data_IF_048652206244
#
_entry.id   IF_048652206244
#
_cell.length_a   1.000
_cell.length_b   1.000
_cell.length_c   1.000
_cell.angle_alpha   90.00
_cell.angle_beta   90.00
_cell.angle_gamma   90.00
#
_symmetry.space_group_name_H-M   'P 1'
#
loop_
_entity.id
_entity.type
_entity.pdbx_description
1 polymer ?
#
# COMPACT_ATOMS: atom_id res chain seq x y z
N UNK A 1 7.86 1.03 -12.04
CA UNK A 1 7.84 2.09 -10.97
C UNK A 1 9.13 1.87 -10.04
N UNK A 2 9.79 2.79 -9.57
CA UNK A 2 10.83 2.42 -8.68
C UNK A 2 10.69 3.29 -6.91
N UNK A 3 10.49 1.87 -5.93
CA UNK A 3 9.84 1.84 -4.72
C UNK A 3 10.72 2.77 -3.92
N UNK A 4 10.62 3.70 -2.97
CA UNK A 4 11.44 3.34 -2.06
C UNK A 4 10.73 3.67 -0.93
N UNK A 5 11.56 3.05 0.49
CA UNK A 5 10.65 3.09 1.86
C UNK A 5 11.15 4.42 2.53
N UNK A 6 10.39 4.54 3.25
CA UNK A 6 10.76 5.62 4.69
C UNK A 6 11.32 4.74 5.54
N UNK A 7 12.00 5.29 6.64
CA UNK A 7 12.32 4.20 7.72
C UNK A 7 11.29 3.98 8.31
N UNK A 8 9.70 4.08 8.44
CA UNK A 8 8.76 3.77 9.32
C UNK A 8 8.14 2.39 8.39
N UNK A 9 8.29 2.82 7.53
CA UNK A 9 7.61 2.01 6.36
C UNK A 9 8.62 0.45 6.49
N UNK A 10 9.97 0.64 6.20
CA UNK A 10 10.43 -0.32 6.43
C UNK A 10 10.75 -0.90 7.60
N UNK A 11 10.05 -0.65 8.58
CA UNK A 11 10.51 -1.12 10.11
C UNK A 11 9.00 -1.78 10.15
N UNK A 12 7.81 -1.14 9.82
CA UNK A 12 6.63 -1.90 9.60
C UNK A 12 6.60 -3.23 9.04
N UNK A 13 7.01 -3.08 7.84
CA UNK A 13 7.33 -4.29 6.53
C UNK A 13 8.03 -5.30 7.28
N UNK A 14 8.97 -5.04 7.85
CA UNK A 14 9.49 -6.08 8.37
C UNK A 14 9.05 -6.83 10.17
N UNK A 15 8.56 -5.61 10.71
CA UNK A 15 7.82 -6.06 12.29
C UNK A 15 6.27 -6.97 11.70
N UNK A 16 5.71 -6.73 10.68
CA UNK A 16 4.81 -7.33 10.08
C UNK A 16 5.02 -8.70 8.87
N UNK A 17 6.07 -8.97 8.78
CA UNK A 17 6.77 -9.85 7.87
C UNK A 17 5.69 -9.56 6.42
N UNK A 18 5.44 -8.72 6.40
CA UNK A 18 5.07 -8.14 4.83
C UNK A 18 6.11 -8.15 3.81
N UNK A 19 5.91 -9.09 2.58
CA UNK A 19 6.69 -8.98 1.81
C UNK A 19 7.02 -8.25 0.83
N UNK A 20 7.94 -7.47 0.57
CA UNK A 20 8.04 -6.63 -0.86
C UNK A 20 7.78 -7.07 -2.26
N UNK A 21 7.69 -7.91 -2.90
CA UNK A 21 6.73 -8.66 -3.70
C UNK A 21 5.15 -8.43 -3.12
N UNK A 22 5.25 -8.42 -2.46
CA UNK A 22 3.48 -7.96 -2.48
C UNK A 22 3.34 -6.83 -2.52
N UNK A 23 3.91 -6.07 -1.81
CA UNK A 23 3.97 -4.21 -1.84
C UNK A 23 3.88 -3.51 -3.51
N UNK A 24 4.91 -4.77 -4.24
CA UNK A 24 5.23 -4.33 -5.48
C UNK A 24 4.02 -4.75 -6.13
N UNK A 25 3.63 -5.93 -6.25
CA UNK A 25 1.99 -5.97 -6.81
C UNK A 25 1.21 -5.47 -6.41
N UNK A 26 0.65 -4.59 -5.05
CA UNK A 26 0.17 -4.16 -4.81
C UNK A 26 -0.23 -2.46 -5.24
N UNK A 27 1.15 -2.03 -5.84
CA UNK A 27 1.48 -0.78 -5.95
C UNK A 27 1.41 -0.62 -7.61
N UNK A 28 1.55 -1.88 -8.40
CA UNK A 28 1.68 -1.70 -10.01
C UNK A 28 0.39 -2.26 -10.33
N UNK A 29 -0.59 -3.36 -9.65
CA UNK A 29 -1.81 -4.27 -10.19
C UNK A 29 -2.95 -3.94 -8.89
N UNK A 30 -3.18 -2.67 -8.39
CA UNK A 30 -4.08 -2.64 -7.24
C UNK A 30 -5.32 -3.01 -7.60
N UNK A 31 -6.18 -3.35 -6.60
CA UNK A 31 -7.81 -3.81 -6.78
C UNK A 31 -8.58 -2.28 -6.84
N UNK A 32 -7.96 -1.33 -5.78
CA UNK A 32 -8.23 -0.05 -5.91
C UNK A 32 -7.46 0.93 -5.69
N UNK A 33 -7.47 2.06 -5.82
CA UNK A 33 -6.96 3.34 -5.19
C UNK A 33 -7.56 3.73 -4.40
N UNK A 34 -7.22 4.51 -3.63
CA UNK A 34 -8.08 5.74 -3.12
C UNK A 34 -6.98 6.95 -2.72
N UNK A 35 -7.26 8.25 -2.97
CA UNK A 35 -6.31 9.33 -2.13
C UNK A 35 -7.08 9.82 -0.91
N UNK A 36 -6.24 10.39 -0.40
CA UNK A 36 -6.08 10.90 1.46
C UNK A 36 -7.13 11.69 0.99
N UNK A 37 -8.08 11.85 1.92
CA UNK A 37 -8.91 13.00 2.51
C UNK A 37 -8.58 14.35 2.97
N UNK A 38 -7.61 14.28 3.11
CA UNK A 38 -6.62 16.09 3.20
C UNK A 38 -5.65 15.88 2.99
N UNK A 39 -5.23 15.04 2.51
CA UNK A 39 -3.66 15.29 1.40
C UNK A 39 -3.92 14.63 0.02
N UNK A 40 -4.03 15.48 -1.08
CA UNK A 40 -4.46 14.30 -2.05
C UNK A 40 -2.48 13.97 -3.08
N UNK A 41 -1.45 14.47 -2.05
CA UNK A 41 -0.27 13.83 -2.87
C UNK A 41 -0.24 11.81 -2.34
N UNK A 42 -0.84 11.39 -1.31
CA UNK A 42 -1.08 10.55 -0.58
C UNK A 42 -2.04 9.92 -1.15
N UNK A 43 -1.68 8.45 -1.84
CA UNK A 43 -2.19 8.03 -2.18
C UNK A 43 -2.25 6.11 -1.45
N UNK A 44 -3.30 5.82 -1.52
CA UNK A 44 -3.70 4.01 -1.09
C UNK A 44 -4.11 2.94 -1.84
N UNK A 45 -2.84 2.58 -2.42
CA UNK A 45 -3.19 1.48 -2.82
C UNK A 45 -3.28 0.30 -2.36
N UNK A 46 -4.83 -0.49 -2.45
CA UNK A 46 -5.38 -1.82 -2.09
C UNK A 46 -5.17 -2.61 -2.93
N UNK A 47 -4.42 -3.97 -2.53
CA UNK A 47 -4.56 -5.34 -3.28
C UNK A 47 -5.12 -6.40 -2.29
N UNK A 48 -5.59 -7.56 -2.53
CA UNK A 48 -5.65 -8.42 -1.89
C UNK A 48 -4.78 -9.96 -1.85
N UNK A 49 -4.10 -10.18 -1.13
CA UNK A 49 -2.91 -10.47 -0.42
C UNK A 49 -3.02 -11.92 0.15
N UNK A 50 -2.88 -12.84 0.10
CA UNK A 50 -2.99 -13.88 1.20
C UNK A 50 -3.98 -14.14 2.44
N UNK A 51 -4.99 -13.98 1.58
CA UNK A 51 -6.71 -14.12 2.16
C UNK A 51 -6.98 -12.74 3.01
N UNK A 52 -6.06 -11.56 2.43
CA UNK A 52 -5.98 -10.61 3.46
C UNK A 52 -6.16 -9.15 2.19
N UNK A 53 -6.90 -8.19 2.79
CA UNK A 53 -6.53 -6.47 2.06
C UNK A 53 -5.28 -6.13 2.73
N UNK A 54 -4.55 -5.96 1.26
CA UNK A 54 -3.26 -5.12 2.06
C UNK A 54 -3.14 -4.07 1.41
N UNK A 55 -3.15 -2.78 2.20
CA UNK A 55 -2.77 -1.16 2.03
C UNK A 55 -1.92 -1.05 2.18
N UNK A 56 -1.33 -0.19 1.21
CA UNK A 56 -0.07 0.23 0.87
C UNK A 56 -0.09 2.00 0.42
N UNK A 57 0.37 2.77 1.48
CA UNK A 57 0.12 4.30 1.36
C UNK A 57 1.44 4.75 1.16
N UNK A 58 1.24 5.92 0.07
CA UNK A 58 2.77 6.28 -0.26
C UNK A 58 1.97 7.46 -1.27
N UNK A 59 3.67 8.33 -1.72
CA UNK A 59 3.23 9.73 -2.25
C UNK A 59 4.36 9.43 -3.47
N UNK A 60 3.89 10.03 -5.03
CA UNK A 60 5.32 9.85 -6.12
C UNK A 60 5.54 11.44 -5.72
N UNK A 61 7.26 11.12 -5.99
CA UNK A 61 8.07 11.92 -5.75
C UNK A 61 8.87 12.12 -6.99
N UNK A 62 8.37 11.77 -7.97
CA UNK A 62 8.88 11.55 -9.62
C UNK A 62 7.92 10.93 -10.28
N UNK A 63 7.61 10.90 -11.44
CA UNK A 63 6.85 9.95 -12.32
C UNK A 63 7.19 9.01 -12.22
N UNK A 64 8.43 8.51 -11.40
CA UNK A 64 9.05 7.28 -11.75
C UNK A 64 9.42 6.51 -10.60
N UNK A 65 9.05 7.62 -9.72
CA UNK A 65 9.48 7.35 -8.24
C UNK A 65 8.29 6.89 -7.38
N UNK A 66 7.70 6.03 -6.72
CA UNK A 66 7.34 6.25 -5.54
C UNK A 66 7.90 5.96 -4.14
N UNK A 67 7.29 6.63 -2.84
CA UNK A 67 7.96 6.64 -1.57
C UNK A 67 6.42 6.34 -0.72
N UNK A 68 6.85 4.98 -0.20
CA UNK A 68 5.88 4.44 0.79
C UNK A 68 6.40 4.68 2.05
N UNK A 69 5.00 5.59 2.53
CA UNK A 69 5.16 6.05 3.67
C UNK A 69 4.54 5.18 5.05
N UNK A 70 3.61 3.67 4.57
CA UNK A 70 3.61 2.89 5.47
C UNK A 70 1.87 1.97 5.04
N UNK A 71 2.30 0.67 4.96
CA UNK A 71 1.74 -0.38 4.59
C UNK A 71 1.84 -1.29 6.08
N UNK A 72 0.09 -1.78 5.64
CA UNK A 72 -0.66 -2.79 6.49
C UNK A 72 -1.66 -3.66 6.29
N UNK A 73 -2.05 -5.00 6.66
CA UNK A 73 -3.26 -5.36 6.51
C UNK A 73 -4.87 -4.30 6.84
N UNK A 74 -5.32 -4.07 6.00
CA UNK A 74 -6.47 -3.56 6.16
C UNK A 74 -7.52 -4.54 6.62
N UNK A 75 -8.31 -4.64 7.89
CA UNK A 75 -8.71 -5.72 8.43
C UNK A 75 -10.45 -4.73 8.15
N UNK A 76 -11.13 -3.37 8.01
CA UNK A 76 -11.99 -3.11 7.54
C UNK A 76 -12.60 -3.95 6.52
N UNK A 77 -11.96 -3.46 5.26
CA UNK A 77 -12.19 -4.23 3.98
C UNK A 77 -12.79 -5.41 3.84
N UNK A 78 -13.13 -6.31 4.91
CA UNK A 78 -13.23 -7.93 4.98
C UNK A 78 -15.10 -7.62 4.38
N UNK A 79 -15.96 -6.56 4.27
CA UNK A 79 -17.41 -6.70 4.27
C UNK A 79 -18.05 -6.47 2.96
N UNK A 80 -16.68 -5.78 1.88
CA UNK A 80 -16.95 -5.76 0.31
C UNK A 80 -16.81 -6.58 -0.67
N UNK A 81 -17.07 -7.94 -0.57
CA UNK A 81 -16.85 -8.76 -1.10
C UNK A 81 -18.01 -9.61 -0.96
N UNK A 82 -18.97 -9.08 -0.18
CA UNK A 82 -20.62 -9.54 0.25
C UNK A 82 -21.55 -8.45 -0.66
N UNK A 83 -21.38 -7.63 -1.16
CA UNK A 83 -22.44 -6.77 -1.52
C UNK A 83 -22.30 -6.80 -3.60
#
# INVERSE_FOLDING_TARGET
>A
MDIKLTKHAAGKIRQRGIKTEDIDCVVNEPLFVEFDRFDNTLKHFVGFVNDKYLRVIGRNVSEETLLIISVFYDRRLKSRREQ
#
